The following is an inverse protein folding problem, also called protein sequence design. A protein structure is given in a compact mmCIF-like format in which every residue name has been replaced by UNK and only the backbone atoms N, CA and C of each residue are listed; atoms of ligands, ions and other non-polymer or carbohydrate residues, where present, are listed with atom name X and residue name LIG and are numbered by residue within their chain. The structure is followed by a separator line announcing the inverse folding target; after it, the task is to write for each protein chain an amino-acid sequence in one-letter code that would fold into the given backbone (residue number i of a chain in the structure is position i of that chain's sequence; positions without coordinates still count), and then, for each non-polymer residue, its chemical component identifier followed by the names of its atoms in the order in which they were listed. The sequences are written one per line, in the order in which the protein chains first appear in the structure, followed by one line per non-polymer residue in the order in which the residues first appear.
data_IF_125360690401
#
_entry.id   IF_125360690401
#
_cell.length_a   1.000
_cell.length_b   1.000
_cell.length_c   1.000
_cell.angle_alpha   90.00
_cell.angle_beta   90.00
_cell.angle_gamma   90.00
#
_symmetry.space_group_name_H-M   'P 1'
#
loop_
_entity.id
_entity.type
_entity.pdbx_description
1 polymer ?
#
# COMPACT_ATOMS: atom_id res chain seq x y z
N UNK A 1 10.00 4.35 -10.94
CA UNK A 1 8.60 5.09 -10.56
C UNK A 1 8.66 4.00 -9.43
N UNK A 2 8.39 3.70 -8.33
CA UNK A 2 7.31 2.77 -6.93
C UNK A 2 6.12 3.72 -6.67
N UNK A 3 4.97 2.50 -6.85
CA UNK A 3 3.48 3.14 -5.58
C UNK A 3 3.78 2.55 -4.80
N UNK A 4 3.91 2.97 -3.25
CA UNK A 4 3.94 2.38 -2.22
C UNK A 4 2.26 2.33 -1.45
N UNK A 5 2.13 1.27 -0.40
CA UNK A 5 0.88 1.27 0.17
C UNK A 5 1.37 0.89 1.83
N UNK A 6 0.96 2.08 2.14
CA UNK A 6 1.44 2.08 3.67
C UNK A 6 -0.07 1.39 5.02
N UNK A 7 0.24 0.72 5.52
CA UNK A 7 -0.16 1.04 6.71
C UNK A 7 -0.08 1.30 7.79
N UNK A 8 -0.97 2.22 8.83
CA UNK A 8 -0.80 3.14 9.83
C UNK A 8 -0.71 1.94 10.90
N UNK A 9 -1.24 1.06 11.18
CA UNK A 9 -1.59 -0.24 12.04
C UNK A 9 -0.80 -0.66 12.94
N UNK A 10 -0.42 -0.39 13.91
CA UNK A 10 0.72 -1.80 14.51
C UNK A 10 0.37 -2.92 15.02
N UNK A 11 -0.65 -3.10 15.13
CA UNK A 11 -1.39 -4.59 15.39
C UNK A 11 -1.53 -5.72 13.84
N UNK A 12 -1.20 -4.86 12.48
CA UNK A 12 -1.15 -5.61 11.28
C UNK A 12 0.26 -5.84 10.51
N UNK A 13 1.30 -5.09 12.12
CA UNK A 13 2.55 -5.62 11.19
C UNK A 13 2.95 -7.04 11.11
N UNK A 14 3.68 -7.34 9.90
CA UNK A 14 3.81 -8.54 9.91
C UNK A 14 5.67 -8.96 10.29
N UNK A 15 5.17 -9.89 11.79
CA UNK A 15 6.78 -10.28 12.32
C UNK A 15 7.53 -10.96 11.50
N UNK A 16 8.67 -10.43 10.96
CA UNK A 16 10.16 -11.14 10.01
C UNK A 16 10.32 -12.64 11.14
N UNK A 17 11.39 -13.26 10.73
CA UNK A 17 12.26 -14.53 11.50
C UNK A 17 13.02 -13.53 12.28
N UNK A 18 13.53 -12.34 12.08
CA UNK A 18 14.40 -12.41 12.84
C UNK A 18 13.99 -10.86 14.18
N UNK A 19 12.63 -11.31 14.34
CA UNK A 19 11.90 -10.91 15.35
C UNK A 19 11.51 -9.08 15.02
N UNK A 20 11.92 -8.64 13.82
CA UNK A 20 11.54 -7.97 13.43
C UNK A 20 9.54 -7.05 13.00
N UNK A 21 8.95 -6.21 13.24
CA UNK A 21 8.00 -5.77 13.01
C UNK A 21 7.65 -4.83 12.07
N UNK A 22 7.33 -5.06 10.45
CA UNK A 22 7.27 -3.93 9.82
C UNK A 22 5.54 -3.96 8.82
N UNK A 23 5.42 -2.64 8.57
CA UNK A 23 4.55 -2.82 8.20
C UNK A 23 3.99 -3.38 6.94
N UNK A 24 3.58 -4.26 6.24
CA UNK A 24 3.50 -5.17 5.23
C UNK A 24 3.06 -3.82 4.17
N UNK A 25 4.13 -3.34 3.01
CA UNK A 25 4.11 -2.76 2.04
C UNK A 25 3.81 -3.00 0.68
N UNK A 26 2.74 -2.71 -0.05
CA UNK A 26 2.40 -3.35 -1.42
C UNK A 26 3.00 -2.54 -2.35
N UNK A 27 3.78 -2.68 -3.16
CA UNK A 27 4.48 -2.14 -3.87
C UNK A 27 4.40 -2.20 -5.31
N UNK A 28 4.77 -1.47 -6.19
CA UNK A 28 4.25 -2.11 -7.73
C UNK A 28 5.59 -0.80 -8.96
N UNK A 29 6.50 -1.43 -9.13
CA UNK A 29 7.18 -0.52 -10.39
C UNK A 29 6.16 -0.11 -11.48
N UNK A 30 6.07 1.27 -11.55
CA UNK A 30 5.19 1.58 -12.88
C UNK A 30 6.42 1.59 -13.68
N UNK A 31 7.65 1.60 -13.74
CA UNK A 31 8.59 1.49 -15.08
C UNK A 31 8.05 0.30 -15.80
N UNK A 32 7.83 -1.18 -15.11
CA UNK A 32 7.82 -2.22 -15.32
C UNK A 32 6.54 -3.11 -15.47
N UNK A 33 5.48 -1.35 -15.95
CA UNK A 33 3.68 -1.89 -15.84
C UNK A 33 3.24 -1.06 -17.16
N UNK A 34 2.81 -2.12 -17.70
CA UNK A 34 2.26 -1.34 -18.81
C UNK A 34 0.46 -0.15 -18.90
N UNK A 35 -0.05 -0.55 -17.70
CA UNK A 35 -0.40 0.04 -17.31
C UNK A 35 -0.38 1.67 -16.33
N UNK A 36 -1.38 2.40 -16.71
CA UNK A 36 -1.63 3.74 -15.89
C UNK A 36 -0.99 3.77 -14.57
N UNK A 37 -1.16 4.49 -13.83
CA UNK A 37 -0.97 4.62 -12.60
C UNK A 37 -2.28 4.49 -11.77
N UNK A 38 -3.44 5.32 -12.54
CA UNK A 38 -4.54 5.16 -11.30
C UNK A 38 -5.24 3.84 -11.62
N UNK A 39 -5.12 3.14 -12.68
CA UNK A 39 -5.53 1.29 -12.98
C UNK A 39 -4.63 0.66 -12.07
N UNK A 40 -3.31 1.05 -11.70
CA UNK A 40 -2.65 0.32 -10.76
C UNK A 40 -2.63 0.57 -9.41
N UNK A 41 -3.32 1.96 -8.99
CA UNK A 41 -3.29 2.02 -7.72
C UNK A 41 -4.95 1.18 -7.66
N UNK A 42 -5.88 1.65 -8.47
CA UNK A 42 -7.42 0.80 -8.51
C UNK A 42 -7.29 -0.78 -8.34
N UNK A 43 -6.49 -1.03 -8.69
CA UNK A 43 -6.08 -2.82 -8.52
C UNK A 43 -5.47 -3.07 -7.13
N UNK A 44 -4.64 -1.88 -6.94
CA UNK A 44 -3.88 -2.23 -5.28
C UNK A 44 -5.12 -2.08 -4.43
N UNK A 45 -6.26 -1.27 -4.62
CA UNK A 45 -7.60 -0.89 -3.72
C UNK A 45 -8.06 -2.12 -3.89
N UNK A 46 -8.43 -2.41 -4.83
CA UNK A 46 -9.39 -3.69 -5.02
C UNK A 46 -8.92 -4.40 -4.25
N UNK A 47 -7.37 -4.93 -4.34
CA UNK A 47 -6.62 -6.24 -3.31
C UNK A 47 -6.83 -5.78 -2.28
N UNK A 48 -6.67 -4.73 -1.58
CA UNK A 48 -6.85 -4.51 0.21
C UNK A 48 -8.22 -5.50 0.27
N UNK A 49 -9.41 -4.29 -0.12
CA UNK A 49 -10.65 -4.99 -0.03
C UNK A 49 -10.99 -6.43 0.04
N UNK A 50 -10.13 -7.15 -0.81
CA UNK A 50 -10.25 -9.06 -0.73
C UNK A 50 -9.75 -9.33 0.28
N UNK A 51 -8.80 -8.80 0.86
CA UNK A 51 -7.95 -9.35 2.21
C UNK A 51 -8.59 -9.06 3.65
N UNK A 52 -9.15 -10.28 3.83
CA UNK A 52 -9.79 -10.26 5.16
C UNK A 52 -9.27 -9.13 6.53
N UNK A 53 -8.55 -9.56 6.23
CA UNK A 53 -7.74 -8.57 7.61
C UNK A 53 -7.26 -6.96 7.45
N UNK A 54 -7.13 -6.78 6.40
CA UNK A 54 -7.31 -5.28 5.97
C UNK A 54 -8.24 -4.86 5.51
N UNK A 55 -9.00 -5.53 5.09
CA UNK A 55 -10.85 -4.61 4.36
C UNK A 55 -11.49 -4.18 5.68
N UNK A 56 -10.95 -4.73 6.56
CA UNK A 56 -12.11 -4.10 8.07
C UNK A 56 -11.18 -3.60 8.77
N UNK A 57 -9.88 -3.46 8.77
CA UNK A 57 -9.13 -2.82 9.72
C UNK A 57 -8.48 -1.15 8.95
N UNK A 58 -8.76 -1.03 7.59
CA UNK A 58 -8.18 -0.07 6.97
C UNK A 58 -8.73 0.89 6.54
N UNK A 59 -9.29 2.22 8.08
CA UNK A 59 -10.02 3.00 7.04
C UNK A 59 -9.60 4.36 5.49
N UNK A 60 -8.38 4.29 5.57
CA UNK A 60 -7.29 5.01 4.48
C UNK A 60 -6.13 4.19 3.68
N UNK A 61 -6.39 4.76 2.43
CA UNK A 61 -5.33 4.06 1.79
C UNK A 61 -4.51 5.42 1.27
N UNK A 62 -3.03 5.53 1.55
CA UNK A 62 -2.34 6.26 1.12
C UNK A 62 -0.94 5.53 -0.02
N UNK A 63 -1.33 6.31 -1.12
CA UNK A 63 -0.47 6.05 -1.76
C UNK A 63 1.11 6.81 -2.27
N UNK A 64 2.63 6.46 -1.64
CA UNK A 64 3.76 7.47 -2.32
C UNK A 64 4.46 7.12 -3.71
N UNK A 65 4.90 7.64 -4.35
CA UNK A 65 6.15 7.22 -5.21
C UNK A 65 7.38 7.50 -4.40
N UNK A 66 8.21 6.77 -4.96
CA UNK A 66 9.56 6.54 -4.17
C UNK A 66 10.37 7.71 -4.18
N UNK A 67 11.23 8.26 -3.42
CA UNK A 67 12.10 9.78 -2.88
C UNK A 67 10.82 11.27 -2.21
N UNK A 68 9.65 10.24 -2.69
CA UNK A 68 8.91 11.72 -1.91
C UNK A 68 7.66 11.20 -0.79
N UNK A 69 8.46 10.34 0.26
CA UNK A 69 7.66 9.49 1.44
C UNK A 69 6.96 10.67 1.99
N UNK A 70 7.14 11.98 2.07
CA UNK A 70 6.64 13.07 2.96
C UNK A 70 5.10 13.42 2.44
N UNK A 71 4.61 13.07 1.23
CA UNK A 71 3.93 13.66 0.61
C UNK A 71 3.00 12.49 -0.14
N UNK A 72 1.28 12.42 -0.06
CA UNK A 72 0.68 11.22 -0.62
C UNK A 72 0.48 11.75 -1.91
N UNK A 73 0.49 11.16 -2.99
CA UNK A 73 -0.02 11.19 -4.26
C UNK A 73 -1.02 11.12 -4.80
N UNK A 74 -1.87 10.05 -3.89
CA UNK A 74 -3.19 9.73 -4.00
C UNK A 74 -3.70 8.96 -2.19
N UNK A 75 -5.42 9.50 -2.54
CA UNK A 75 -5.77 8.94 -1.27
C UNK A 75 -7.02 8.67 -0.92
N UNK A 76 -7.05 7.28 -0.55
CA UNK A 76 -8.26 6.70 -0.88
C UNK A 76 -9.04 6.56 0.61
N UNK A 77 -10.44 6.86 0.81
CA UNK A 77 -11.18 6.55 1.92
C UNK A 77 -11.27 5.26 1.88
N UNK A 78 -11.63 4.30 2.57
CA UNK A 78 -12.66 2.94 2.52
C UNK A 78 -13.98 2.80 3.17
#
# INVERSE_FOLDING_TARGET
MVICLKNGNDHLKVTASNGNTYNPTWYNFLKDNSKDMTQIIDKMHKRVLTHATYASAANVLLFYINGNRSHAVHKITL
#
